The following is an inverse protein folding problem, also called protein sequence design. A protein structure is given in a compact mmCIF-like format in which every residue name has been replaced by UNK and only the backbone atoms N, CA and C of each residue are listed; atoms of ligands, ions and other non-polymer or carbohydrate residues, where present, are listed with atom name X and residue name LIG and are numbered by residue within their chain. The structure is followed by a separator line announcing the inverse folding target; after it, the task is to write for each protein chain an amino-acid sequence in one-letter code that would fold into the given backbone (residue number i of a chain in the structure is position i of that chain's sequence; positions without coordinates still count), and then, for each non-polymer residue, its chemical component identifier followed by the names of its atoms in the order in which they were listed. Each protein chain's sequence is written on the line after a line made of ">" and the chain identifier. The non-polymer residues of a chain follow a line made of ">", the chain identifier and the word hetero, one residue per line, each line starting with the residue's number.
data_IF_411666285101
#
_entry.id   IF_411666285101
#
_cell.length_a   1.000
_cell.length_b   1.000
_cell.length_c   1.000
_cell.angle_alpha   90.00
_cell.angle_beta   90.00
_cell.angle_gamma   90.00
#
_symmetry.space_group_name_H-M   'P 1'
#
loop_
_entity.id
_entity.type
_entity.pdbx_description
1 polymer ?
#
# COMPACT_ATOMS: atom_id res chain seq x y z
N UNK A 1 -15.44 -22.95 -12.08
CA UNK A 1 -14.61 -21.90 -12.61
C UNK A 1 -13.25 -21.73 -12.79
N UNK A 2 -12.70 -20.75 -13.52
CA UNK A 2 -10.97 -21.00 -13.83
C UNK A 2 -10.04 -21.31 -12.04
N UNK A 3 -10.87 -19.92 -11.28
CA UNK A 3 -10.00 -20.78 -10.01
C UNK A 3 -10.33 -21.86 -9.64
N UNK A 4 -11.09 -22.67 -9.43
CA UNK A 4 -11.31 -23.79 -9.22
C UNK A 4 -10.80 -24.87 -9.96
N UNK A 5 -10.27 -24.57 -10.69
CA UNK A 5 -9.41 -25.56 -11.80
C UNK A 5 -7.87 -25.20 -11.90
N UNK A 6 -7.94 -23.98 -11.37
CA UNK A 6 -6.21 -24.05 -10.69
C UNK A 6 -5.90 -24.52 -9.64
N UNK A 7 -6.69 -24.40 -8.99
CA UNK A 7 -6.48 -24.90 -7.12
C UNK A 7 -6.74 -26.58 -7.01
N UNK A 8 -7.40 -26.99 -8.27
CA UNK A 8 -7.22 -28.67 -8.10
C UNK A 8 -5.94 -29.53 -8.73
N UNK A 9 -5.08 -28.43 -9.30
CA UNK A 9 -3.94 -28.94 -9.69
C UNK A 9 -2.58 -29.47 -8.35
N UNK A 10 -3.08 -28.69 -7.07
CA UNK A 10 -2.47 -28.76 -5.94
C UNK A 10 -2.92 -30.21 -4.97
N UNK A 11 -2.38 -31.14 -4.85
CA UNK A 11 -2.79 -32.26 -4.23
C UNK A 11 -2.95 -32.66 -2.97
N UNK A 12 -1.82 -31.80 -2.10
CA UNK A 12 -1.48 -31.52 -1.08
C UNK A 12 -2.24 -30.12 -0.24
N UNK A 13 -3.14 -29.75 -1.43
CA UNK A 13 -3.52 -28.72 -0.75
C UNK A 13 -5.48 -28.54 -0.92
N UNK A 14 -6.36 -28.54 0.56
CA UNK A 14 -8.14 -28.41 0.57
C UNK A 14 -7.92 -27.11 -0.09
N UNK A 15 -8.49 -26.90 -0.74
CA UNK A 15 -9.44 -25.81 -1.43
C UNK A 15 -10.90 -25.72 -1.08
N UNK A 16 -11.35 -24.26 -0.49
CA UNK A 16 -12.56 -24.06 -0.48
C UNK A 16 -12.92 -22.67 -1.25
N UNK A 17 -13.46 -22.45 -1.83
CA UNK A 17 -14.02 -21.14 -2.44
C UNK A 17 -15.27 -20.49 -1.95
N UNK A 18 -15.47 -19.65 -1.39
CA UNK A 18 -16.33 -18.80 -0.98
C UNK A 18 -17.20 -18.04 -2.07
N UNK A 19 -18.42 -18.11 -2.64
CA UNK A 19 -18.76 -17.31 -3.71
C UNK A 19 -19.73 -16.40 -2.79
N UNK A 20 -19.33 -15.16 -3.28
CA UNK A 20 -20.19 -13.73 -3.24
C UNK A 20 -19.38 -12.60 -3.07
N UNK A 21 -19.53 -11.26 -2.69
CA UNK A 21 -19.20 -10.00 -2.94
C UNK A 21 -18.53 -9.89 -1.31
N UNK A 22 -16.80 -10.27 -1.79
CA UNK A 22 -16.37 -10.00 -0.59
C UNK A 22 -16.51 -9.05 0.34
N UNK A 23 -16.58 -7.62 0.26
CA UNK A 23 -17.02 -6.61 0.80
C UNK A 23 -18.08 -7.02 2.25
N UNK A 24 -19.06 -7.29 1.19
CA UNK A 24 -20.22 -7.65 1.98
C UNK A 24 -20.33 -8.79 3.00
N UNK A 25 -19.59 -9.77 2.75
CA UNK A 25 -19.39 -10.91 3.29
C UNK A 25 -18.43 -10.91 4.60
N UNK A 26 -17.43 -10.11 4.20
CA UNK A 26 -16.62 -9.27 5.40
C UNK A 26 -16.76 -8.50 6.35
N UNK A 27 -17.76 -7.82 5.77
CA UNK A 27 -18.45 -6.40 6.81
C UNK A 27 -20.02 -7.06 7.42
N UNK A 28 -19.96 -8.31 6.69
CA UNK A 28 -21.90 -8.58 7.59
C UNK A 28 -21.79 -8.38 8.94
N UNK A 29 -20.96 -9.08 9.60
CA UNK A 29 -21.09 -9.12 11.31
C UNK A 29 -19.79 -7.86 11.75
N UNK A 30 -19.38 -7.42 11.15
CA UNK A 30 -18.32 -6.09 11.77
C UNK A 30 -17.09 -6.66 11.36
N UNK A 31 -16.01 -5.93 11.81
CA UNK A 31 -14.50 -6.29 11.37
C UNK A 31 -14.52 -7.92 12.56
N UNK A 32 -13.89 -8.98 11.93
CA UNK A 32 -13.58 -10.26 12.62
C UNK A 32 -12.26 -10.82 12.59
N UNK A 33 -11.97 -11.02 13.29
CA UNK A 33 -10.36 -11.59 12.99
C UNK A 33 -11.02 -13.15 13.06
N UNK A 34 -10.55 -14.11 11.29
CA UNK A 34 -11.25 -15.22 11.20
C UNK A 34 -9.85 -16.24 10.93
N UNK A 35 -8.99 -16.17 11.53
CA UNK A 35 -7.74 -16.99 11.92
C UNK A 35 -6.55 -17.05 10.69
N UNK A 36 -6.86 -16.34 9.58
CA UNK A 36 -5.82 -16.33 8.07
C UNK A 36 -4.72 -16.00 9.37
N UNK A 37 -3.40 -17.30 8.88
CA UNK A 37 -2.51 -17.15 9.10
C UNK A 37 -1.65 -15.95 8.02
N UNK A 38 -2.29 -16.53 6.62
CA UNK A 38 -1.82 -16.13 5.09
C UNK A 38 -2.48 -15.64 4.57
N UNK A 39 -2.28 -14.14 3.58
CA UNK A 39 -3.47 -13.73 2.89
C UNK A 39 -2.47 -13.18 1.85
N UNK A 40 -3.16 -13.66 0.24
CA UNK A 40 -2.13 -12.93 -0.87
C UNK A 40 -3.36 -12.32 -2.02
N UNK A 41 -3.19 -10.95 -2.17
CA UNK A 41 -3.80 -10.02 -2.78
C UNK A 41 -3.53 -9.72 -3.77
N UNK A 42 -4.52 -9.74 -5.14
CA UNK A 42 -3.99 -8.64 -6.05
C UNK A 42 -5.94 -8.25 -6.55
N UNK A 43 -5.52 -6.86 -5.96
CA UNK A 43 -7.14 -6.72 -5.88
C UNK A 43 -7.79 -5.91 -6.78
N UNK A 44 -9.21 -5.64 -7.26
CA UNK A 44 -9.08 -5.02 -8.68
C UNK A 44 -8.81 -3.82 -8.22
N UNK A 45 -8.22 -2.89 -9.50
CA UNK A 45 -8.47 -1.18 -9.15
C UNK A 45 -9.30 -0.99 -9.59
N UNK A 46 -10.48 -0.62 -8.99
CA UNK A 46 -11.16 -0.10 -9.19
C UNK A 46 -12.01 1.32 -7.62
N UNK A 47 -12.37 2.48 -8.31
CA UNK A 47 -12.93 3.38 -7.95
C UNK A 47 -14.19 2.89 -7.05
N UNK A 48 -14.32 3.41 -5.26
CA UNK A 48 -15.83 2.98 -4.86
C UNK A 48 -16.47 4.35 -4.81
N UNK A 49 -18.04 4.45 -5.60
CA UNK A 49 -19.10 5.53 -5.71
C UNK A 49 -19.28 5.53 -4.18
N UNK A 50 -19.36 6.99 -4.13
CA UNK A 50 -19.63 7.76 -2.55
C UNK A 50 -20.36 7.20 -2.10
N UNK A 51 -21.72 6.80 -3.22
CA UNK A 51 -22.93 6.36 -3.04
C UNK A 51 -23.24 4.85 -2.60
N UNK A 52 -22.45 4.07 -2.84
CA UNK A 52 -22.11 2.93 -2.88
C UNK A 52 -22.57 2.17 -2.16
N UNK A 53 -23.15 0.63 -1.77
CA UNK A 53 -23.34 -0.35 -0.90
C UNK A 53 -22.32 -0.59 0.07
N UNK A 54 -21.32 -0.92 -0.91
CA UNK A 54 -19.73 -1.25 -0.81
C UNK A 54 -19.28 -0.03 0.73
N UNK A 55 -19.38 1.66 -0.02
CA UNK A 55 -18.94 2.51 0.80
C UNK A 55 -19.41 2.77 1.69
N UNK A 56 -20.87 2.51 2.27
CA UNK A 56 -22.11 1.91 3.24
C UNK A 56 -21.49 1.25 4.75
N UNK A 57 -20.83 -0.07 3.54
CA UNK A 57 -20.30 -1.47 4.50
C UNK A 57 -18.76 -1.48 5.27
N UNK A 58 -18.13 -0.52 3.97
CA UNK A 58 -16.79 -0.32 4.61
C UNK A 58 -17.02 1.22 6.11
N UNK A 59 -17.29 1.90 5.58
CA UNK A 59 -17.67 2.87 6.66
C UNK A 59 -18.36 2.45 8.33
N UNK A 60 -18.95 1.42 8.41
CA UNK A 60 -19.84 0.98 9.13
C UNK A 60 -18.81 0.01 10.11
N UNK A 61 -17.82 -0.39 9.60
CA UNK A 61 -16.54 -1.25 10.40
C UNK A 61 -15.25 -0.18 10.08
N UNK A 62 -15.41 1.11 9.86
CA UNK A 62 -14.43 1.76 10.08
C UNK A 62 -13.50 2.01 9.11
N UNK A 63 -13.40 1.39 8.09
CA UNK A 63 -12.81 1.33 6.82
C UNK A 63 -12.87 2.69 5.66
N UNK A 64 -12.03 3.37 5.91
CA UNK A 64 -12.24 4.98 5.13
C UNK A 64 -12.08 4.52 3.90
N UNK A 65 -12.20 4.05 3.26
CA UNK A 65 -11.73 4.09 1.86
C UNK A 65 -12.49 4.61 0.08
N UNK A 66 -11.29 4.33 -0.94
CA UNK A 66 -11.97 5.01 -2.32
C UNK A 66 -11.96 4.39 -3.15
N UNK A 67 -10.95 3.16 -3.19
CA UNK A 67 -10.75 2.03 -3.97
C UNK A 67 -10.66 1.04 -3.62
N UNK A 68 -11.18 0.01 -4.38
CA UNK A 68 -11.40 -1.67 -4.01
C UNK A 68 -9.97 -1.95 -3.20
N UNK A 69 -9.06 -1.87 -3.96
CA UNK A 69 -7.80 -2.65 -3.59
C UNK A 69 -7.53 -1.68 -1.90
N UNK A 70 -7.65 -0.76 -1.80
CA UNK A 70 -7.36 -0.73 -0.41
C UNK A 70 -8.50 -0.97 0.70
N UNK A 71 -9.84 -1.50 0.51
CA UNK A 71 -10.71 -1.84 0.98
C UNK A 71 -10.64 -3.47 1.17
N UNK A 72 -9.96 -4.01 0.60
CA UNK A 72 -9.74 -5.54 0.17
C UNK A 72 -8.40 -5.96 1.46
N UNK A 73 -7.42 -4.49 0.83
CA UNK A 73 -6.36 -5.11 2.16
C UNK A 73 -6.60 -4.67 3.63
N UNK A 74 -7.33 -3.60 3.69
CA UNK A 74 -8.10 -3.16 5.15
C UNK A 74 -8.71 -4.41 5.73
N UNK A 75 -9.39 -4.91 5.21
CA UNK A 75 -10.34 -6.42 5.70
C UNK A 75 -9.58 -7.52 5.50
N UNK A 76 -8.75 -7.21 4.65
CA UNK A 76 -7.66 -8.81 4.83
C UNK A 76 -6.92 -8.65 6.22
N UNK A 77 -6.57 -7.38 6.39
CA UNK A 77 -5.42 -7.12 7.40
C UNK A 77 -6.40 -7.48 8.95
N UNK A 78 -7.70 -7.27 8.79
CA UNK A 78 -8.89 -7.31 10.06
C UNK A 78 -9.01 -8.77 10.36
N UNK A 79 -9.08 -9.65 9.46
CA UNK A 79 -9.49 -11.14 8.87
C UNK A 79 -8.56 -11.85 9.47
N UNK A 80 -7.11 -11.61 9.08
CA UNK A 80 -5.95 -12.07 9.92
C UNK A 80 -5.75 -12.30 11.28
N UNK A 81 -5.23 -13.69 11.68
CA UNK A 81 -4.65 -13.86 13.08
C UNK A 81 -3.36 -12.95 13.35
N UNK A 82 -3.44 -12.93 14.86
CA UNK A 82 -2.31 -11.82 15.21
C UNK A 82 -0.80 -12.78 14.84
N UNK A 83 0.20 -11.81 14.32
CA UNK A 83 1.33 -12.52 13.52
C UNK A 83 1.23 -13.20 11.94
N UNK A 84 -0.62 -12.85 11.74
CA UNK A 84 -0.69 -13.45 10.16
C UNK A 84 0.26 -12.65 8.85
N UNK A 85 0.76 -13.12 7.69
CA UNK A 85 0.93 -12.28 7.04
C UNK A 85 0.21 -11.97 6.02
N UNK A 86 0.28 -10.86 5.53
CA UNK A 86 -0.94 -10.44 4.33
C UNK A 86 0.01 -9.35 3.24
N UNK A 87 0.42 -10.53 1.81
CA UNK A 87 0.88 -9.80 0.73
C UNK A 87 0.13 -9.26 -0.11
N UNK A 88 0.17 -8.01 -0.74
CA UNK A 88 -0.52 -7.57 -1.52
C UNK A 88 -0.33 -6.76 -2.44
N UNK A 89 -0.76 -7.13 -3.73
CA UNK A 89 -0.34 -6.25 -5.04
C UNK A 89 -1.10 -4.76 -4.88
N UNK A 90 -0.35 -3.53 -5.00
CA UNK A 90 -1.15 -2.53 -4.70
C UNK A 90 -0.50 -1.16 -5.60
N UNK A 91 -1.74 -0.25 -5.97
CA UNK A 91 -0.65 1.20 -6.71
C UNK A 91 -0.27 1.69 -5.96
N UNK A 92 1.38 2.33 -6.15
CA UNK A 92 2.13 3.08 -5.43
C UNK A 92 1.67 4.44 -4.68
N UNK A 93 0.31 4.79 -5.66
CA UNK A 93 -0.68 5.78 -5.07
C UNK A 93 -1.12 5.81 -3.71
N UNK A 94 -1.13 4.79 -3.40
CA UNK A 94 -1.31 4.52 -1.54
C UNK A 94 -0.13 5.20 -0.56
N UNK A 95 0.56 5.40 -1.03
CA UNK A 95 2.37 5.89 -0.01
C UNK A 95 2.37 7.00 -0.10
N UNK A 96 1.36 7.84 -0.78
CA UNK A 96 1.10 9.80 -0.84
C UNK A 96 -0.16 10.17 -0.67
N UNK A 97 -0.24 11.17 -0.46
CA UNK A 97 -1.33 12.38 -0.40
C UNK A 97 -2.15 12.40 0.71
N UNK A 98 -3.42 13.25 0.65
CA UNK A 98 -4.38 13.02 1.77
C UNK A 98 -5.44 12.53 1.57
N UNK A 99 -5.74 11.66 0.52
CA UNK A 99 -6.97 10.79 0.08
C UNK A 99 -6.45 9.55 0.11
N UNK A 100 -5.27 9.03 0.62
CA UNK A 100 -5.14 7.19 1.22
C UNK A 100 -4.01 7.36 3.04
N UNK A 101 -3.99 8.96 3.38
CA UNK A 101 -4.37 8.66 4.67
C UNK A 101 -5.16 8.08 5.55
N UNK A 102 -5.98 7.63 5.55
CA UNK A 102 -7.15 7.48 6.64
C UNK A 102 -7.12 5.57 6.19
N UNK A 103 -6.77 5.15 5.00
CA UNK A 103 -6.49 4.12 4.87
C UNK A 103 -4.90 3.42 4.99
N UNK A 104 -3.90 4.29 5.54
CA UNK A 104 -2.41 4.33 6.19
C UNK A 104 -2.77 4.04 7.34
N UNK A 105 -3.61 5.41 7.83
CA UNK A 105 -3.50 5.40 9.47
C UNK A 105 -4.46 3.96 9.82
N UNK A 106 -5.40 3.30 9.08
CA UNK A 106 -6.20 2.02 9.45
C UNK A 106 -4.90 0.93 9.48
N UNK A 107 -4.03 0.75 8.23
CA UNK A 107 -3.19 -0.39 8.33
C UNK A 107 -1.94 -0.58 9.42
N UNK A 108 -1.64 0.92 9.80
CA UNK A 108 -0.29 1.24 10.64
C UNK A 108 -0.46 0.82 11.85
N UNK A 109 -1.91 1.57 11.98
CA UNK A 109 -2.72 0.97 13.90
C UNK A 109 -2.55 -0.46 13.94
N UNK A 110 -2.56 -1.45 12.57
CA UNK A 110 -2.87 -3.01 12.71
C UNK A 110 -2.19 -3.93 12.13
N UNK A 111 -0.98 -3.50 11.63
CA UNK A 111 0.13 -4.36 10.97
C UNK A 111 1.29 -3.55 11.12
N UNK A 112 2.21 -4.02 11.21
CA UNK A 112 3.77 -3.64 11.08
C UNK A 112 4.07 -3.56 9.59
N UNK A 113 4.38 -2.99 8.77
CA UNK A 113 4.80 -3.01 7.38
C UNK A 113 6.33 -3.85 7.49
N UNK A 114 6.57 -5.46 6.92
CA UNK A 114 8.14 -5.98 7.16
C UNK A 114 8.59 -5.99 5.82
N UNK A 115 7.93 -6.15 4.54
CA UNK A 115 8.76 -5.51 3.37
C UNK A 115 7.85 -4.76 2.11
N UNK A 116 8.77 -4.55 1.22
CA UNK A 116 8.18 -3.74 0.56
C UNK A 116 8.87 -4.22 -0.76
N UNK A 117 8.56 -4.42 -2.11
CA UNK A 117 8.94 -4.98 -3.53
C UNK A 117 8.43 -3.91 -4.43
N UNK A 118 9.84 -3.14 -5.49
CA UNK A 118 9.88 -2.25 -6.11
C UNK A 118 9.81 -2.59 -7.39
N UNK A 119 9.35 -2.46 -8.79
CA UNK A 119 9.74 -2.56 -10.19
C UNK A 119 11.09 -0.93 -10.54
N UNK A 120 11.68 -1.74 -11.08
CA UNK A 120 12.58 -0.80 -11.53
C UNK A 120 12.68 0.09 -12.61
N UNK A 121 11.71 -0.82 -13.66
CA UNK A 121 12.06 -0.54 -15.42
C UNK A 121 10.46 0.46 -15.65
N UNK A 122 10.84 1.24 -15.82
CA UNK A 122 10.07 2.41 -16.55
C UNK A 122 9.87 2.08 -17.83
N UNK A 123 10.81 1.44 -18.54
CA UNK A 123 11.23 1.88 -20.35
C UNK A 123 10.72 0.56 -20.77
N UNK A 124 9.85 -0.83 -20.39
CA UNK A 124 9.37 -2.16 -20.81
C UNK A 124 7.93 -1.54 -20.86
N UNK A 125 7.46 -1.82 -21.76
CA UNK A 125 5.66 -2.08 -21.66
C UNK A 125 5.92 -3.95 -21.44
N UNK A 126 5.24 -3.98 -20.29
CA UNK A 126 4.69 -5.05 -20.08
C UNK A 126 3.78 -5.57 -21.52
N UNK A 127 3.80 -6.55 -22.46
CA UNK A 127 2.80 -6.38 -23.38
C UNK A 127 1.40 -6.69 -23.02
N UNK A 128 0.55 -5.86 -22.48
CA UNK A 128 -0.97 -6.29 -22.25
C UNK A 128 -0.95 -5.81 -20.88
N UNK A 129 -0.41 -5.60 -20.22
CA UNK A 129 -1.30 -4.67 -18.87
C UNK A 129 -0.62 -3.38 -18.38
N UNK A 130 -0.79 -2.06 -19.02
CA UNK A 130 0.12 -0.87 -18.25
C UNK A 130 0.26 -0.30 -17.30
N UNK A 131 -0.91 -1.60 -16.69
CA UNK A 131 -0.86 -1.55 -15.01
C UNK A 131 0.19 -1.77 -14.02
N UNK A 132 1.21 -2.60 -13.95
CA UNK A 132 2.21 -3.11 -13.19
C UNK A 132 3.22 -1.83 -13.05
N UNK A 133 3.52 -1.03 -13.60
CA UNK A 133 4.17 0.21 -13.61
C UNK A 133 4.13 1.46 -12.89
N UNK A 134 3.12 1.01 -11.92
CA UNK A 134 3.10 1.85 -11.14
C UNK A 134 2.52 0.79 -9.53
N UNK A 135 2.55 -0.16 -9.30
CA UNK A 135 2.42 -1.14 -8.44
C UNK A 135 3.89 -1.54 -7.50
N UNK A 136 3.40 -1.67 -6.64
CA UNK A 136 4.37 -1.92 -5.50
C UNK A 136 3.68 -3.56 -4.75
N UNK A 137 4.35 -4.74 -4.45
CA UNK A 137 4.24 -5.39 -3.37
C UNK A 137 4.23 -5.19 -2.03
N UNK A 138 3.23 -5.19 -0.91
CA UNK A 138 3.91 -5.03 0.20
C UNK A 138 3.17 -6.17 0.64
N UNK A 139 3.97 -6.55 2.18
CA UNK A 139 4.34 -8.11 3.48
C UNK A 139 3.46 -6.43 4.31
N UNK A 140 3.21 -7.17 4.95
CA UNK A 140 1.89 -7.01 6.39
C UNK A 140 2.05 -7.88 7.62
N UNK A 141 2.49 -7.43 8.35
CA UNK A 141 2.02 -8.64 9.77
C UNK A 141 1.00 -7.81 10.71
N UNK A 142 0.30 -8.83 10.92
CA UNK A 142 -0.85 -8.92 11.69
C UNK A 142 -0.45 -8.39 13.10
N UNK A 143 -0.83 -7.24 13.96
CA UNK A 143 -0.30 -6.93 15.23
C UNK A 143 1.28 -6.66 15.56
N UNK A 144 2.09 -7.24 14.66
CA UNK A 144 3.43 -6.57 14.57
C UNK A 144 3.63 -5.23 15.27
N UNK A 145 5.23 -5.42 15.80
CA UNK A 145 5.44 -4.11 16.36
C UNK A 145 6.36 -3.71 14.67
N UNK A 146 6.29 -2.16 14.64
CA UNK A 146 6.96 -1.70 13.73
C UNK A 146 7.99 -1.40 14.08
N UNK A 147 9.30 -1.83 12.49
CA UNK A 147 10.45 -1.97 12.75
C UNK A 147 11.11 -1.68 11.66
N UNK A 148 12.25 -2.32 11.45
CA UNK A 148 13.17 -2.37 10.03
C UNK A 148 12.54 -2.86 8.57
N UNK A 149 12.22 -2.13 7.52
CA UNK A 149 11.79 -2.68 6.57
C UNK A 149 12.65 -2.80 5.15
N UNK A 150 12.25 -4.37 4.77
CA UNK A 150 13.03 -4.69 3.88
C UNK A 150 12.16 -4.07 2.70
N UNK A 151 13.95 -3.39 1.83
CA UNK A 151 13.12 -3.08 0.35
C UNK A 151 13.80 -3.96 -0.41
N UNK A 152 13.12 -4.39 -1.49
CA UNK A 152 13.80 -4.78 -2.81
C UNK A 152 13.21 -4.55 -4.16
N UNK A 153 14.00 -4.65 -4.91
CA UNK A 153 14.09 -3.72 -6.42
C UNK A 153 14.05 -5.13 -7.13
N UNK A 154 13.80 -4.90 -8.28
CA UNK A 154 13.83 -5.79 -9.80
C UNK A 154 13.28 -5.34 -11.13
N UNK A 155 14.42 -5.32 -12.32
CA UNK A 155 13.56 -4.25 -13.06
C UNK A 155 12.34 -5.35 -14.16
N UNK A 156 12.68 -6.70 -13.54
CA UNK A 156 11.06 -7.30 -14.22
C UNK A 156 10.54 -8.33 -13.32
N UNK A 157 9.45 -8.89 -13.86
CA UNK A 157 8.77 -10.27 -12.82
C UNK A 157 9.39 -11.74 -13.09
N UNK A 158 10.89 -11.49 -13.76
CA UNK A 158 11.76 -12.69 -13.87
C UNK A 158 12.45 -12.25 -12.18
N UNK A 159 12.19 -11.35 -11.05
CA UNK A 159 13.24 -11.17 -10.58
C UNK A 159 14.81 -11.52 -10.67
N UNK A 160 15.73 -11.62 -11.31
CA UNK A 160 16.76 -11.79 -12.14
C UNK A 160 17.64 -11.04 -11.19
N UNK A 161 17.61 -9.99 -11.21
CA UNK A 161 18.63 -8.92 -10.88
C UNK A 161 17.93 -8.26 -9.18
N UNK A 162 17.22 -9.43 -8.71
CA UNK A 162 17.03 -8.70 -6.77
C UNK A 162 17.80 -8.26 -6.48
N UNK A 163 17.52 -7.60 -5.77
CA UNK A 163 18.47 -6.55 -4.85
C UNK A 163 17.74 -6.43 -3.42
N UNK A 164 18.12 -6.45 -2.44
CA UNK A 164 17.18 -5.84 -1.04
C UNK A 164 18.37 -5.02 -0.27
N UNK A 165 17.74 -4.10 0.56
CA UNK A 165 17.81 -3.19 1.17
C UNK A 165 16.98 -3.51 2.86
N UNK A 166 18.03 -3.33 3.71
CA UNK A 166 16.47 -2.88 5.15
C UNK A 166 16.74 -1.63 5.38
N UNK A 167 15.58 -0.84 5.54
CA UNK A 167 16.04 0.44 6.28
C UNK A 167 14.85 0.95 7.74
N UNK A 168 15.63 1.81 8.08
CA UNK A 168 14.88 2.31 9.65
C UNK A 168 13.29 2.23 8.57
N UNK A 169 12.48 2.11 9.51
CA UNK A 169 10.85 2.14 9.66
C UNK A 169 10.72 3.84 9.01
N UNK A 170 11.69 4.85 10.19
CA UNK A 170 11.48 6.18 10.09
C UNK A 170 11.63 6.93 8.72
N UNK A 171 12.72 5.72 8.19
CA UNK A 171 13.08 6.32 6.17
C UNK A 171 12.45 5.50 5.48
N UNK A 172 11.16 5.04 5.88
CA UNK A 172 10.33 4.02 4.84
C UNK A 172 8.63 4.87 4.82
N UNK A 173 8.62 5.53 6.34
CA UNK A 173 7.13 5.87 6.80
C UNK A 173 7.59 6.62 7.53
N UNK A 174 7.26 7.92 7.00
CA UNK A 174 7.20 9.03 8.21
C UNK A 174 6.00 9.44 9.35
N UNK A 175 6.71 9.13 10.52
CA UNK A 175 5.63 8.99 11.33
C UNK A 175 4.78 10.14 12.01
N UNK A 176 5.63 11.31 11.84
CA UNK A 176 5.37 12.50 12.75
C UNK A 176 4.99 13.67 11.54
N UNK A 177 5.20 12.94 9.95
CA UNK A 177 4.48 13.75 9.01
C UNK A 177 3.01 13.47 9.14
N UNK A 178 2.17 14.79 8.89
CA UNK A 178 0.59 15.10 8.82
C UNK A 178 -0.07 13.97 8.54
N UNK A 179 0.55 13.30 7.12
CA UNK A 179 -0.16 12.35 6.15
C UNK A 179 0.32 10.97 6.69
N UNK A 180 1.27 11.07 7.29
CA UNK A 180 2.06 9.84 7.48
C UNK A 180 2.53 8.86 5.94
N UNK A 181 3.25 9.52 4.98
CA UNK A 181 4.01 9.42 3.89
C UNK A 181 4.51 8.20 4.19
N UNK A 182 4.62 7.25 3.09
CA UNK A 182 5.49 6.59 3.12
C UNK A 182 6.44 6.60 1.93
N UNK A 183 7.50 6.84 2.44
CA UNK A 183 8.83 7.15 1.15
C UNK A 183 9.56 5.82 0.54
N UNK A 184 8.95 5.69 -0.89
CA UNK A 184 9.57 4.76 -1.68
C UNK A 184 10.83 4.64 -2.35
N UNK A 185 12.11 4.46 -1.36
CA UNK A 185 13.43 4.54 -1.64
C UNK A 185 13.76 4.03 -2.78
N UNK A 186 13.79 4.27 -4.28
CA UNK A 186 13.98 3.31 -5.38
C UNK A 186 15.66 3.48 -5.45
N UNK A 187 16.72 4.03 -4.73
CA UNK A 187 17.87 4.16 -4.18
C UNK A 187 18.88 4.08 -3.34
N UNK A 188 19.66 3.58 -3.08
CA UNK A 188 20.06 3.31 -1.88
C UNK A 188 21.15 3.97 -1.48
N UNK A 189 21.44 5.44 -2.08
CA UNK A 189 22.07 6.74 -2.22
C UNK A 189 20.76 7.85 -1.42
N UNK A 190 21.42 8.58 0.00
CA UNK A 190 20.88 9.42 0.38
C UNK A 190 20.21 10.54 -0.62
N UNK A 191 19.32 10.78 -0.45
CA UNK A 191 18.34 11.77 -1.36
C UNK A 191 18.74 13.00 -0.86
N UNK A 192 18.82 14.27 -1.53
CA UNK A 192 19.41 15.20 -1.41
C UNK A 192 18.17 16.33 -0.03
N UNK A 193 17.40 15.68 0.42
CA UNK A 193 17.06 15.78 1.49
C UNK A 193 17.66 15.56 2.64
N UNK A 194 18.48 14.43 2.60
CA UNK A 194 18.97 13.84 3.94
C UNK A 194 20.14 14.94 4.14
N UNK A 195 20.52 15.15 3.25
CA UNK A 195 21.74 16.36 3.66
C UNK A 195 21.57 17.77 3.95
N UNK A 196 20.61 17.90 3.92
CA UNK A 196 19.73 19.37 4.18
C UNK A 196 18.97 19.28 6.02
N UNK A 197 18.99 17.94 6.28
CA UNK A 197 18.26 17.31 7.45
C UNK A 197 19.41 17.65 8.71
N UNK A 198 20.35 17.93 8.89
CA UNK A 198 21.40 17.92 10.45
C UNK A 198 21.57 19.66 10.61
N UNK A 199 20.75 20.06 10.93
CA UNK A 199 20.17 21.29 11.47
C UNK A 199 18.47 22.14 10.98
N UNK A 200 18.23 22.33 12.24
CA UNK A 200 17.32 22.85 12.75
C UNK A 200 16.20 23.80 12.07
N UNK A 201 14.82 23.52 12.37
CA UNK A 201 14.15 24.18 12.44
C UNK A 201 13.69 23.95 10.67
N UNK A 202 12.27 23.58 10.51
CA UNK A 202 11.38 23.90 9.14
C UNK A 202 10.99 24.39 9.35
N UNK A 203 11.13 26.25 8.24
CA UNK A 203 10.54 27.21 8.43
C UNK A 203 10.01 26.93 6.79
N UNK A 204 8.44 27.00 7.12
CA UNK A 204 7.81 27.93 5.84
C UNK A 204 8.32 27.44 4.60
N UNK A 205 8.86 27.08 3.75
CA UNK A 205 9.18 27.89 2.13
C UNK A 205 8.17 27.95 1.12
N UNK A 206 7.34 28.91 0.91
CA UNK A 206 6.87 29.29 -0.12
C UNK A 206 8.11 29.92 -1.30
N UNK A 207 8.64 28.90 -2.33
CA UNK A 207 9.64 29.70 -2.98
C UNK A 207 8.20 30.21 -4.77
N UNK A 208 8.71 31.04 -4.44
CA UNK A 208 8.37 32.54 -5.37
C UNK A 208 9.80 32.78 -5.74
N UNK A 209 10.21 32.99 -7.44
CA UNK A 209 11.64 33.61 -7.81
C UNK A 209 10.90 34.85 -8.31
N UNK A 210 12.03 36.30 -8.51
CA UNK A 210 11.99 37.30 -9.02
C UNK A 210 13.06 37.16 -10.27
N UNK A 211 11.73 37.71 -11.34
CA UNK A 211 11.66 38.42 -12.76
C UNK A 211 12.73 38.99 -13.36
N UNK A 212 12.79 39.65 -14.23
CA UNK A 212 11.93 40.71 -14.82
C UNK A 212 11.25 40.32 -16.17
N UNK A 213 9.90 41.56 -16.85
CA UNK A 213 8.68 42.20 -15.57
C UNK A 213 7.22 41.30 -15.69
N UNK A 214 6.73 41.51 -15.10
CA UNK A 214 4.97 41.57 -15.01
C UNK A 214 4.25 40.72 -13.91
N UNK A 215 3.49 41.05 -12.71
CA UNK A 215 2.79 40.87 -12.27
C UNK A 215 2.68 39.24 -11.93
N UNK A 216 2.50 38.96 -10.79
CA UNK A 216 2.14 38.03 -9.89
C UNK A 216 0.57 37.52 -8.75
N UNK A 217 -0.23 36.54 -9.13
CA UNK A 217 -1.45 36.29 -8.24
C UNK A 217 -1.48 35.33 -7.22
N UNK A 218 -1.40 35.42 -6.16
CA UNK A 218 -1.84 34.14 -5.25
C UNK A 218 -2.79 34.27 -4.30
N UNK A 219 -3.82 33.51 -4.48
CA UNK A 219 -4.61 33.25 -3.37
C UNK A 219 -4.27 32.00 -2.76
N UNK A 220 -4.80 32.11 -1.22
CA UNK A 220 -4.94 31.47 0.00
C UNK A 220 -5.26 29.92 -0.85
#
# INVERSE_FOLDING_TARGET
>A
GHLARRLAVYSHATSRIIRGDYIHLATAHGLRNQGYTHVILNSPYKKISSHSAHRLALHRVGIKTVNLYSAFVGLAVAEAAPGGQIVAIIPHSFCSGPYYRPFRDFILARSAIRQMHLFASRNKPFKGDEVLQETIIIRLERGGQQGPVTVSTSTEDSFADFVTHDHPFERVVFPHAPEQLIHVLTTPEKTAIERLGAGGLIPWLILASRSPPGQWLISA
#
